data_IF_288131979816
#
_entry.id   IF_288131979816
#
_cell.length_a   1.000
_cell.length_b   1.000
_cell.length_c   1.000
_cell.angle_alpha   90.00
_cell.angle_beta   90.00
_cell.angle_gamma   90.00
#
_symmetry.space_group_name_H-M   'P 1'
#
loop_
_entity.id
_entity.type
_entity.pdbx_description
1 polymer ?
#
# COMPACT_ATOMS: atom_id res chain seq x y z
N UNK A 1 -49.83 13.08 -36.10
CA UNK A 1 -49.32 13.84 -35.54
C UNK A 1 -49.70 13.36 -33.91
N UNK A 2 -48.47 13.66 -32.90
CA UNK A 2 -47.69 14.61 -32.77
C UNK A 2 -47.24 14.60 -31.90
N UNK A 3 -45.61 14.34 -31.22
CA UNK A 3 -45.07 14.81 -30.17
C UNK A 3 -45.04 14.02 -28.75
N UNK A 4 -44.15 13.76 -28.05
CA UNK A 4 -43.51 13.63 -27.18
C UNK A 4 -43.46 14.25 -25.89
N UNK A 5 -43.75 13.93 -24.36
CA UNK A 5 -42.67 14.58 -23.17
C UNK A 5 -43.56 14.21 -22.07
N UNK A 6 -42.71 13.82 -21.23
CA UNK A 6 -41.93 12.92 -20.13
C UNK A 6 -42.51 14.45 -18.83
N UNK A 7 -43.25 13.51 -17.47
CA UNK A 7 -43.53 14.66 -16.36
C UNK A 7 -43.43 13.06 -15.32
N UNK A 8 -42.26 12.59 -14.73
CA UNK A 8 -42.10 12.19 -13.44
C UNK A 8 -42.72 13.07 -12.30
N UNK A 9 -43.38 12.73 -11.34
CA UNK A 9 -44.49 13.03 -10.23
C UNK A 9 -43.53 13.69 -8.97
N UNK A 10 -42.36 14.37 -8.49
CA UNK A 10 -41.77 14.75 -7.16
C UNK A 10 -43.19 15.26 -5.98
N UNK A 11 -42.56 14.96 -4.83
CA UNK A 11 -43.88 15.29 -3.73
C UNK A 11 -42.64 16.21 -2.79
N UNK A 12 -43.05 17.81 -3.25
CA UNK A 12 -43.27 18.74 -1.86
C UNK A 12 -41.96 18.80 -1.22
N UNK A 13 -41.36 19.89 -1.13
CA UNK A 13 -41.21 20.78 0.64
C UNK A 13 -41.38 20.03 1.47
N UNK A 14 -40.52 20.49 2.50
CA UNK A 14 -40.60 20.48 3.88
C UNK A 14 -39.75 21.54 4.29
N UNK A 15 -39.31 22.62 4.77
CA UNK A 15 -38.55 23.62 5.23
C UNK A 15 -37.78 23.09 6.85
N UNK A 16 -36.78 22.98 7.14
CA UNK A 16 -36.17 23.08 8.18
C UNK A 16 -34.74 23.70 8.47
N UNK A 17 -35.04 24.89 9.04
CA UNK A 17 -33.43 25.58 9.71
C UNK A 17 -32.73 25.11 9.83
N UNK A 18 -30.99 25.47 9.54
CA UNK A 18 -30.18 25.04 10.30
C UNK A 18 -29.56 26.60 10.46
N UNK A 19 -29.30 26.98 11.78
CA UNK A 19 -28.63 27.51 12.24
C UNK A 19 -26.72 27.63 12.96
N UNK A 20 -26.66 28.71 12.18
CA UNK A 20 -24.94 28.93 12.72
C UNK A 20 -23.96 28.13 12.91
N UNK A 21 -22.70 27.61 12.44
CA UNK A 21 -21.83 27.51 12.94
C UNK A 21 -20.35 27.79 12.23
N UNK A 22 -19.90 28.61 12.47
CA UNK A 22 -18.82 29.48 12.01
C UNK A 22 -17.22 28.74 12.90
N UNK A 23 -16.72 27.42 12.00
CA UNK A 23 -15.19 27.25 12.84
C UNK A 23 -14.39 27.65 11.59
N UNK A 24 -13.91 28.55 11.94
CA UNK A 24 -12.25 28.84 11.83
C UNK A 24 -11.09 28.65 12.45
N UNK A 25 -10.32 27.72 11.61
CA UNK A 25 -8.96 27.01 12.71
C UNK A 25 -7.79 27.80 12.45
N UNK A 26 -7.73 28.48 13.56
CA UNK A 26 -6.70 29.29 13.40
C UNK A 26 -5.57 28.83 13.63
N UNK A 27 -3.86 28.90 13.37
CA UNK A 27 -2.80 28.23 13.79
C UNK A 27 -2.34 28.83 14.93
N UNK A 28 -2.52 27.77 15.92
CA UNK A 28 -1.67 28.39 17.25
C UNK A 28 -0.55 27.41 17.76
N UNK A 29 1.02 28.03 17.36
CA UNK A 29 1.46 26.69 18.26
C UNK A 29 1.53 27.22 19.73
N UNK A 30 2.04 26.25 20.36
CA UNK A 30 2.28 26.06 21.86
C UNK A 30 3.31 25.14 22.29
N UNK A 31 4.34 25.80 22.63
CA UNK A 31 5.84 25.10 23.00
C UNK A 31 5.13 23.68 24.54
N UNK A 32 6.05 22.66 24.27
CA UNK A 32 6.60 22.34 25.27
C UNK A 32 8.20 22.13 25.29
N UNK A 33 8.91 22.28 26.19
CA UNK A 33 10.04 22.14 26.37
C UNK A 33 10.65 20.76 26.96
N UNK A 34 11.66 19.63 26.40
CA UNK A 34 12.79 19.69 26.88
C UNK A 34 14.06 19.06 26.79
N UNK A 35 15.03 19.05 26.76
CA UNK A 35 16.62 18.60 26.81
C UNK A 35 16.42 17.67 26.03
N UNK A 36 17.71 17.12 25.44
CA UNK A 36 19.52 17.54 25.56
C UNK A 36 20.18 17.55 24.53
N UNK A 37 21.80 17.83 24.60
CA UNK A 37 22.40 17.96 23.65
C UNK A 37 22.62 17.73 22.18
N UNK A 38 23.13 18.61 21.06
CA UNK A 38 24.48 18.78 20.88
C UNK A 38 24.84 19.77 19.97
N UNK A 39 25.61 20.82 20.31
CA UNK A 39 26.12 22.22 19.38
C UNK A 39 27.08 21.04 18.17
N UNK A 40 26.86 22.16 17.57
CA UNK A 40 28.01 23.38 17.37
C UNK A 40 27.41 24.76 16.50
N UNK A 41 27.79 25.74 17.07
CA UNK A 41 27.23 26.98 16.45
C UNK A 41 28.59 27.63 16.80
N UNK A 42 28.95 28.07 14.91
CA UNK A 42 29.89 28.80 14.47
C UNK A 42 29.17 30.32 14.99
N UNK A 43 30.84 30.40 15.43
CA UNK A 43 31.06 32.19 16.16
C UNK A 43 31.06 33.37 15.17
N UNK A 44 30.19 33.70 14.52
CA UNK A 44 30.75 34.76 13.34
C UNK A 44 31.04 36.11 14.37
N UNK A 45 31.25 37.44 13.91
CA UNK A 45 31.87 38.25 13.52
C UNK A 45 32.03 39.27 15.00
N UNK A 46 33.41 39.44 15.88
CA UNK A 46 34.14 40.43 16.58
C UNK A 46 34.16 41.61 16.44
N UNK A 47 32.93 42.72 16.00
CA UNK A 47 33.75 43.96 15.68
C UNK A 47 32.88 44.90 16.81
N UNK A 48 34.27 45.46 17.38
CA UNK A 48 34.46 46.91 18.53
C UNK A 48 35.31 47.82 17.81
N UNK A 49 35.23 48.80 17.78
CA UNK A 49 35.81 49.59 17.45
C UNK A 49 36.28 50.49 18.77
N UNK A 50 37.43 50.77 18.56
CA UNK A 50 38.11 51.69 19.49
C UNK A 50 39.14 52.51 18.76
N UNK A 51 38.63 53.96 18.52
CA UNK A 51 39.50 55.16 18.42
C UNK A 51 40.40 55.04 19.30
N UNK A 52 41.70 55.48 19.39
CA UNK A 52 42.07 56.72 19.48
C UNK A 52 43.62 57.55 19.95
N UNK A 53 43.79 58.50 18.87
CA UNK A 53 44.81 59.33 18.75
C UNK A 53 46.26 59.09 18.86
N UNK A 54 47.27 59.50 17.86
CA UNK A 54 48.58 59.82 17.71
C UNK A 54 48.67 61.21 18.14
N UNK A 55 50.01 61.17 19.00
CA UNK A 55 51.11 62.26 19.59
C UNK A 55 52.12 61.98 20.11
N UNK A 56 53.08 62.89 20.18
CA UNK A 56 54.94 62.47 20.00
C UNK A 56 55.35 62.93 21.60
N UNK A 57 56.67 62.99 21.77
CA UNK A 57 57.76 63.96 22.56
C UNK A 57 58.38 63.10 23.67
N UNK A 58 59.12 62.36 24.11
CA UNK A 58 60.53 63.21 24.38
C UNK A 58 60.25 63.27 26.39
N UNK A 59 61.16 62.87 26.68
CA UNK A 59 61.33 63.51 27.85
C UNK A 59 62.08 62.58 29.17
N UNK A 60 63.29 62.90 29.15
CA UNK A 60 64.65 62.01 30.72
C UNK A 60 63.93 62.57 31.59
N UNK A 61 64.07 61.43 32.70
CA UNK A 61 64.09 61.83 34.08
C UNK A 61 64.91 60.78 34.77
N UNK A 62 65.51 61.28 35.80
CA UNK A 62 66.47 60.85 36.68
C UNK A 62 66.15 60.67 37.89
N UNK A 63 66.33 59.70 39.16
CA UNK A 63 66.77 59.51 40.42
C UNK A 63 66.12 58.46 40.98
N UNK A 64 66.95 57.17 41.73
CA UNK A 64 66.92 57.21 43.30
C UNK A 64 67.95 56.02 43.35
N UNK A 65 68.89 56.78 43.61
CA UNK A 65 70.13 57.25 45.10
C UNK A 65 69.94 55.59 45.79
N UNK A 66 71.37 54.86 45.91
CA UNK A 66 72.03 54.45 47.32
C UNK A 66 73.33 54.56 47.19
N UNK A 67 73.94 55.35 47.95
CA UNK A 67 74.98 55.22 48.42
C UNK A 67 75.83 54.05 48.67
N UNK A 68 76.84 54.20 47.91
CA UNK A 68 78.47 53.36 48.68
C UNK A 68 79.86 54.37 48.53
N UNK A 69 79.91 54.91 49.44
CA UNK A 69 81.28 55.28 48.92
C UNK A 69 82.83 54.90 49.18
N UNK A 70 83.37 54.14 48.70
CA UNK A 70 84.91 53.36 48.63
C UNK A 70 85.90 54.17 47.33
N UNK A 71 86.24 54.72 47.99
CA UNK A 71 88.07 55.12 47.54
C UNK A 71 88.45 54.31 47.17
N UNK A 72 88.74 54.30 45.66
CA UNK A 72 89.93 53.66 44.99
C UNK A 72 90.56 54.16 43.53
N UNK A 73 90.81 55.38 43.47
CA UNK A 73 91.99 54.83 42.38
C UNK A 73 91.26 55.26 40.92
N UNK A 74 91.29 56.72 40.42
CA UNK A 74 91.59 57.24 39.60
C UNK A 74 92.93 56.18 38.79
N UNK A 75 92.53 55.64 37.92
CA UNK A 75 93.58 54.68 36.71
C UNK A 75 93.48 53.98 35.62
N UNK A 76 91.88 54.61 34.94
CA UNK A 76 91.37 53.70 33.55
C UNK A 76 91.01 54.87 32.19
N UNK A 77 91.37 56.40 32.56
CA UNK A 77 90.74 57.13 31.47
C UNK A 77 92.28 57.91 30.90
N UNK A 78 93.49 57.42 31.07
CA UNK A 78 95.00 57.56 30.47
C UNK A 78 95.48 56.45 29.59
N UNK A 79 94.52 55.63 29.43
CA UNK A 79 94.98 54.56 28.52
C UNK A 79 94.71 54.65 26.94
N UNK A 80 94.01 55.66 26.38
CA UNK A 80 93.63 55.78 25.59
C UNK A 80 93.68 57.00 24.63
N UNK A 81 95.46 57.28 24.81
CA UNK A 81 96.21 58.23 23.63
C UNK A 81 97.51 57.47 23.80
N UNK A 82 97.83 56.86 23.53
CA UNK A 82 98.67 55.56 22.88
C UNK A 82 98.66 54.48 22.47
N UNK A 83 97.55 54.40 22.02
CA UNK A 83 97.57 52.66 20.45
C UNK A 83 98.63 53.42 19.99
N UNK A 84 99.81 52.43 20.01
CA UNK A 84 100.42 52.45 18.83
C UNK A 84 99.76 52.19 17.15
N UNK A 85 100.31 52.74 15.87
CA UNK A 85 99.21 53.28 15.26
C UNK A 85 99.11 51.50 14.73
N UNK A 86 100.33 50.84 14.80
CA UNK A 86 99.93 49.21 14.77
C UNK A 86 98.99 48.65 15.21
N UNK A 87 98.92 48.69 16.56
CA UNK A 87 97.75 47.96 17.77
C UNK A 87 96.34 48.99 16.93
N UNK A 88 95.96 49.94 16.40
CA UNK A 88 94.99 50.28 16.01
C UNK A 88 94.60 49.82 14.53
N UNK A 89 95.83 49.53 14.09
CA UNK A 89 95.63 48.69 12.55
C UNK A 89 95.29 47.00 13.13
N UNK A 90 95.89 47.04 14.09
CA UNK A 90 95.17 45.06 13.91
C UNK A 90 94.12 44.83 14.92
N UNK A 91 93.52 46.10 15.44
CA UNK A 91 92.18 45.82 16.08
C UNK A 91 91.45 46.09 14.72
N UNK A 92 91.59 47.40 14.07
CA UNK A 92 90.89 47.12 12.71
C UNK A 92 91.10 45.99 11.84
N UNK A 93 91.80 45.29 11.65
CA UNK A 93 91.85 43.70 11.52
C UNK A 93 90.82 42.62 11.99
N UNK A 94 91.46 42.68 13.29
CA UNK A 94 90.27 42.46 14.04
C UNK A 94 88.52 42.60 14.09
N UNK A 95 88.54 43.52 13.70
CA UNK A 95 87.07 44.00 13.17
C UNK A 95 86.69 43.66 11.90
N UNK A 96 87.54 43.89 11.26
CA UNK A 96 87.04 42.56 9.60
C UNK A 96 87.40 41.40 9.87
N UNK A 97 88.03 40.73 11.02
CA UNK A 97 87.59 39.40 10.28
C UNK A 97 86.56 38.84 11.76
N UNK A 98 86.33 39.96 12.49
CA UNK A 98 84.37 39.45 13.38
C UNK A 98 83.34 39.52 12.38
N UNK A 99 83.74 40.39 11.47
CA UNK A 99 82.39 40.75 10.13
C UNK A 99 82.82 40.04 9.28
N UNK A 100 83.60 39.90 8.77
CA UNK A 100 84.17 37.99 7.88
C UNK A 100 83.10 36.95 8.98
N UNK A 101 83.79 36.64 9.36
CA UNK A 101 83.44 35.45 10.38
C UNK A 101 81.76 35.31 10.85
N UNK A 102 81.06 36.56 11.12
CA UNK A 102 79.79 37.22 11.34
C UNK A 102 78.76 36.83 10.17
N UNK A 103 79.81 37.33 8.69
CA UNK A 103 79.04 37.55 7.30
C UNK A 103 79.22 36.18 7.03
N UNK A 104 79.97 34.95 7.19
CA UNK A 104 80.24 33.37 7.35
C UNK A 104 79.49 32.81 7.71
N UNK A 105 78.94 33.12 9.50
CA UNK A 105 78.37 32.60 9.66
C UNK A 105 76.61 32.28 9.59
N UNK A 106 76.56 34.28 8.95
CA UNK A 106 75.46 34.35 8.71
C UNK A 106 75.02 33.62 6.81
N UNK A 107 75.80 33.55 6.34
CA UNK A 107 75.46 32.54 4.92
C UNK A 107 75.51 31.41 5.06
N UNK A 108 76.21 30.72 5.90
CA UNK A 108 76.06 28.85 6.44
C UNK A 108 75.12 28.97 6.95
N UNK A 109 74.62 29.68 7.71
CA UNK A 109 72.48 29.79 8.08
C UNK A 109 72.00 30.00 7.04
N UNK A 110 71.88 30.77 6.86
CA UNK A 110 71.19 30.82 5.59
C UNK A 110 71.06 29.71 4.36
N UNK A 111 72.50 29.15 3.95
CA UNK A 111 72.49 28.05 2.71
C UNK A 111 71.96 26.50 4.01
N UNK A 112 71.89 26.79 5.15
CA UNK A 112 71.03 25.90 5.99
C UNK A 112 69.85 25.88 6.02
N UNK A 113 69.16 26.92 6.32
CA UNK A 113 68.04 27.35 5.78
C UNK A 113 67.28 27.66 4.89
N UNK A 114 67.82 27.20 3.60
CA UNK A 114 67.30 26.62 2.03
C UNK A 114 67.44 25.45 2.16
N UNK A 115 68.53 24.37 2.83
CA UNK A 115 68.71 23.10 2.46
C UNK A 115 67.39 22.52 3.13
N UNK A 116 67.41 23.05 4.70
CA UNK A 116 65.83 22.12 5.33
C UNK A 116 64.82 22.90 5.00
N UNK A 117 64.38 23.90 4.19
CA UNK A 117 63.24 24.37 3.09
C UNK A 117 63.29 22.84 2.14
N UNK A 118 63.83 23.19 1.33
CA UNK A 118 64.24 21.39 0.21
C UNK A 118 63.93 20.80 0.52
N UNK A 119 64.57 20.53 1.91
CA UNK A 119 63.95 18.74 2.52
C UNK A 119 63.08 18.83 2.53
N UNK A 120 62.01 20.10 3.76
CA UNK A 120 60.59 19.87 3.85
C UNK A 120 59.98 19.63 2.90
N UNK A 121 60.30 20.38 1.78
CA UNK A 121 59.22 20.33 0.21
C UNK A 121 59.59 18.74 -0.24
N UNK A 122 60.44 18.14 -0.16
CA UNK A 122 60.81 16.70 -0.92
C UNK A 122 59.83 15.74 0.28
N UNK A 123 60.22 15.81 1.52
CA UNK A 123 59.68 14.72 2.64
C UNK A 123 57.64 15.08 2.18
N UNK A 124 57.61 16.41 2.03
CA UNK A 124 56.19 16.91 2.07
C UNK A 124 55.41 15.73 0.81
N UNK A 125 56.65 15.97 -0.64
CA UNK A 125 56.41 15.18 -1.94
C UNK A 125 56.45 13.91 -1.39
N UNK A 126 57.27 12.74 -0.57
CA UNK A 126 57.04 12.08 -0.29
C UNK A 126 56.21 11.76 0.47
N UNK A 127 55.33 12.27 1.14
CA UNK A 127 54.28 12.09 2.04
C UNK A 127 52.87 12.45 1.31
N UNK A 128 52.86 12.87 0.49
CA UNK A 128 51.50 13.47 -0.27
C UNK A 128 51.49 11.91 -1.07
N UNK A 129 52.73 11.60 -1.78
CA UNK A 129 52.52 10.20 -2.50
C UNK A 129 52.35 8.90 -1.72
N UNK A 130 52.77 9.13 -0.67
CA UNK A 130 52.61 7.78 0.72
C UNK A 130 51.13 7.82 0.58
N UNK A 131 50.77 8.85 1.11
CA UNK A 131 49.34 9.17 1.08
C UNK A 131 48.06 8.61 -0.06
N UNK A 132 48.50 9.22 -1.18
CA UNK A 132 47.74 9.02 -2.62
C UNK A 132 47.93 7.21 -2.53
N UNK A 133 48.89 6.35 -2.41
CA UNK A 133 48.79 4.83 -2.38
C UNK A 133 48.01 4.66 -1.13
N UNK A 134 48.07 4.49 -0.77
CA UNK A 134 47.31 4.29 0.93
C UNK A 134 46.03 4.90 0.83
N UNK A 135 45.50 5.87 0.72
CA UNK A 135 44.33 5.69 0.00
C UNK A 135 43.39 5.40 -1.38
N UNK A 136 44.29 5.23 -2.14
CA UNK A 136 43.54 4.40 -2.84
C UNK A 136 43.89 3.25 -3.05
N UNK A 137 44.48 2.75 -1.97
CA UNK A 137 44.55 1.14 -1.19
C UNK A 137 43.06 0.76 -0.79
N UNK A 138 43.00 1.61 0.41
CA UNK A 138 42.36 1.68 1.03
C UNK A 138 40.72 1.73 0.55
N UNK A 139 40.43 3.03 -0.43
CA UNK A 139 39.41 2.88 -1.94
C UNK A 139 39.11 1.76 -2.02
N UNK A 140 39.70 1.16 -2.90
CA UNK A 140 39.90 -0.15 -3.32
C UNK A 140 39.22 -1.10 -2.26
N UNK A 141 40.18 -1.22 -1.18
CA UNK A 141 39.39 -2.30 -0.46
C UNK A 141 38.11 -2.05 0.20
N UNK A 142 37.90 -0.63 0.22
CA UNK A 142 36.48 -0.22 1.33
C UNK A 142 35.40 -0.74 -0.68
N UNK A 143 35.53 -0.17 -1.61
CA UNK A 143 34.97 -0.36 -2.52
C UNK A 143 34.22 -1.46 -2.77
N UNK A 144 35.54 -2.73 -2.54
CA UNK A 144 35.22 -3.66 -2.54
C UNK A 144 34.08 -4.43 -1.61
N UNK A 145 34.47 -4.09 -0.52
CA UNK A 145 33.64 -4.43 0.54
C UNK A 145 32.30 -3.84 0.49
N UNK A 146 31.96 -2.41 0.11
CA UNK A 146 30.71 -1.53 -0.45
C UNK A 146 30.29 -2.48 -1.29
N UNK A 147 30.50 -2.95 -2.47
CA UNK A 147 29.53 -3.40 -3.32
C UNK A 147 29.41 -5.05 -3.38
N UNK A 148 30.08 -5.74 -2.36
CA UNK A 148 29.53 -6.86 -1.87
C UNK A 148 28.75 -7.00 -1.12
N UNK A 149 28.26 -5.83 -0.14
CA UNK A 149 27.27 -5.40 1.46
C UNK A 149 26.69 -4.80 0.06
N UNK A 150 26.50 -4.14 -0.42
CA UNK A 150 24.93 -3.37 -1.38
C UNK A 150 24.74 -4.59 -2.48
N UNK A 151 25.47 -5.35 -2.76
CA UNK A 151 24.54 -6.50 -3.20
C UNK A 151 23.71 -7.58 -2.28
N UNK A 152 24.31 -7.81 -1.42
CA UNK A 152 23.91 -8.50 -0.19
C UNK A 152 22.45 -7.89 0.14
N UNK A 153 22.75 -6.47 0.67
CA UNK A 153 21.45 -5.95 0.65
C UNK A 153 20.02 -5.42 -0.51
N UNK A 154 20.71 -5.27 -2.00
CA UNK A 154 19.81 -5.31 -2.45
C UNK A 154 19.06 -7.04 -3.13
N UNK A 155 19.75 -8.01 -2.87
CA UNK A 155 19.34 -9.40 -2.61
C UNK A 155 18.89 -10.03 -1.46
N UNK A 156 18.72 -9.44 -0.25
CA UNK A 156 17.67 -9.32 0.73
C UNK A 156 16.60 -8.60 0.24
N UNK A 157 16.46 -7.23 -0.45
CA UNK A 157 15.00 -6.66 -0.19
C UNK A 157 14.76 -7.13 -1.73
N UNK A 158 15.12 -8.12 -2.64
CA UNK A 158 14.45 -8.29 -3.73
C UNK A 158 14.01 -9.61 -3.36
N UNK A 159 14.42 -10.58 -2.47
CA UNK A 159 13.49 -11.59 -1.96
C UNK A 159 12.83 -11.27 -0.89
N UNK A 160 12.59 -9.71 -0.03
CA UNK A 160 11.83 -9.39 0.41
C UNK A 160 10.25 -9.00 -0.01
N UNK A 161 11.01 -8.19 -1.12
CA UNK A 161 10.05 -7.73 -2.37
C UNK A 161 9.21 -9.05 -2.90
N UNK A 162 9.85 -10.19 -3.07
CA UNK A 162 9.34 -11.28 -3.76
C UNK A 162 8.69 -12.22 -2.99
N UNK A 163 8.71 -12.12 -1.87
CA UNK A 163 7.64 -12.98 -0.78
C UNK A 163 7.31 -11.69 -0.45
N UNK A 164 6.87 -10.61 -0.16
CA UNK A 164 5.48 -9.65 -0.11
C UNK A 164 4.72 -9.80 -1.80
N UNK A 165 5.42 -10.11 -2.88
CA UNK A 165 4.70 -9.95 -3.95
C UNK A 165 3.92 -11.59 -3.96
N UNK A 166 4.24 -12.62 -3.84
CA UNK A 166 3.93 -13.78 -3.61
C UNK A 166 2.78 -13.98 -2.96
N UNK A 167 2.96 -13.14 -1.48
CA UNK A 167 1.76 -13.56 -0.35
C UNK A 167 0.55 -12.72 -1.05
N UNK A 168 0.88 -11.12 -1.44
CA UNK A 168 0.19 -10.60 -2.18
C UNK A 168 -0.73 -11.25 -3.06
N UNK A 169 -0.18 -11.58 -4.17
CA UNK A 169 -0.69 -12.39 -5.33
C UNK A 169 -1.65 -13.55 -4.65
N UNK A 170 -1.01 -14.18 -3.94
CA UNK A 170 -1.56 -15.52 -3.33
C UNK A 170 -3.27 -15.40 -2.80
N UNK A 171 -3.05 -13.94 -1.85
CA UNK A 171 -4.37 -13.78 -1.22
C UNK A 171 -5.24 -12.91 -2.38
N UNK A 172 -4.88 -12.16 -3.34
CA UNK A 172 -5.72 -11.77 -4.20
C UNK A 172 -6.52 -13.14 -5.02
N UNK A 173 -5.73 -14.30 -5.46
CA UNK A 173 -6.61 -15.48 -6.08
C UNK A 173 -7.14 -16.07 -4.96
N UNK A 174 -6.97 -16.33 -3.95
CA UNK A 174 -7.63 -16.79 -2.63
C UNK A 174 -9.01 -16.10 -2.88
N UNK A 175 -9.09 -14.71 -2.64
CA UNK A 175 -10.00 -14.35 -2.41
C UNK A 175 -11.11 -14.16 -4.08
N UNK A 176 -10.38 -14.37 -5.03
CA UNK A 176 -10.92 -14.21 -6.36
C UNK A 176 -11.54 -15.42 -6.27
N UNK A 177 -10.62 -16.75 -5.76
CA UNK A 177 -11.19 -18.22 -5.80
C UNK A 177 -12.79 -18.51 -4.82
N UNK A 178 -12.70 -17.32 -3.63
CA UNK A 178 -13.71 -17.45 -2.79
C UNK A 178 -15.05 -16.55 -3.24
N UNK A 179 -15.28 -15.23 -3.93
CA UNK A 179 -15.93 -14.84 -4.81
C UNK A 179 -16.31 -16.00 -5.86
N UNK A 180 -15.25 -16.73 -6.77
CA UNK A 180 -15.98 -17.69 -7.58
C UNK A 180 -16.54 -18.84 -6.88
N UNK A 181 -15.91 -19.30 -6.13
CA UNK A 181 -16.50 -20.45 -4.94
C UNK A 181 -18.35 -19.69 -4.47
N UNK A 182 -18.38 -18.89 -3.92
CA UNK A 182 -19.65 -18.12 -3.61
C UNK A 182 -20.59 -18.05 -4.91
N UNK A 183 -20.22 -17.04 -5.78
CA UNK A 183 -21.07 -17.40 -7.07
C UNK A 183 -21.81 -18.91 -7.81
N UNK A 184 -20.80 -19.63 -7.85
CA UNK A 184 -20.83 -21.36 -8.14
C UNK A 184 -22.49 -21.50 -6.83
N UNK A 185 -22.05 -21.54 -5.80
CA UNK A 185 -23.14 -22.02 -4.63
C UNK A 185 -24.08 -21.34 -4.79
N UNK A 186 -24.40 -19.82 -5.21
CA UNK A 186 -25.85 -19.12 -5.21
C UNK A 186 -26.10 -19.72 -6.73
N UNK A 187 -25.20 -20.02 -7.44
CA UNK A 187 -25.77 -20.41 -9.33
C UNK A 187 -26.82 -21.81 -9.09
N UNK A 188 -25.99 -22.92 -8.20
CA UNK A 188 -26.53 -23.99 -7.60
C UNK A 188 -27.38 -23.98 -6.66
N UNK A 189 -27.82 -22.76 -5.90
CA UNK A 189 -28.81 -22.80 -4.96
C UNK A 189 -29.67 -22.41 -5.71
N UNK A 190 -29.40 -21.37 -6.28
CA UNK A 190 -31.08 -21.08 -7.80
C UNK A 190 -31.44 -22.11 -9.04
N UNK A 191 -30.50 -22.93 -9.17
CA UNK A 191 -30.58 -24.46 -9.85
C UNK A 191 -31.60 -25.37 -9.32
N UNK A 192 -31.11 -25.61 -7.84
CA UNK A 192 -31.99 -26.47 -7.51
C UNK A 192 -33.38 -25.97 -6.78
N UNK A 193 -33.12 -24.47 -6.61
CA UNK A 193 -34.60 -24.23 -6.82
C UNK A 193 -35.67 -24.28 -7.88
N UNK A 194 -34.89 -23.64 -8.79
CA UNK A 194 -35.91 -23.97 -10.44
C UNK A 194 -36.22 -25.27 -10.72
N UNK A 195 -34.94 -26.11 -10.57
CA UNK A 195 -35.55 -27.89 -10.59
C UNK A 195 -37.08 -27.92 -9.00
N UNK A 196 -36.66 -27.43 -8.21
CA UNK A 196 -38.02 -28.13 -7.53
C UNK A 196 -39.07 -27.59 -7.72
N UNK A 197 -39.18 -26.14 -8.39
CA UNK A 197 -40.36 -25.54 -8.80
C UNK A 197 -40.77 -26.32 -9.75
N UNK A 198 -40.18 -26.49 -11.19
CA UNK A 198 -40.44 -27.39 -12.30
C UNK A 198 -40.86 -28.62 -12.00
N UNK A 199 -40.27 -29.61 -10.82
CA UNK A 199 -40.78 -30.77 -10.42
C UNK A 199 -42.29 -30.69 -9.56
N UNK A 200 -42.41 -29.66 -9.21
CA UNK A 200 -43.97 -28.82 -8.21
C UNK A 200 -44.68 -28.47 -9.14
N UNK A 201 -44.40 -28.01 -10.34
CA UNK A 201 -45.24 -27.89 -11.48
C UNK A 201 -45.62 -29.15 -12.24
N UNK A 202 -44.23 -30.17 -12.44
CA UNK A 202 -44.83 -31.05 -12.88
C UNK A 202 -45.78 -31.90 -12.13
N UNK A 203 -45.75 -32.24 -10.93
CA UNK A 203 -46.40 -33.12 -10.15
C UNK A 203 -48.30 -32.20 -9.88
N UNK A 204 -48.19 -31.06 -10.06
CA UNK A 204 -49.57 -29.87 -10.18
C UNK A 204 -50.33 -30.37 -11.76
N UNK A 205 -48.99 -30.28 -12.98
CA UNK A 205 -49.81 -30.73 -14.23
C UNK A 205 -50.08 -32.35 -13.97
N UNK A 206 -49.17 -33.11 -13.61
CA UNK A 206 -50.08 -34.15 -13.41
C UNK A 206 -51.55 -34.40 -13.05
N UNK A 207 -51.19 -33.86 -11.48
CA UNK A 207 -52.28 -34.13 -10.79
C UNK A 207 -54.17 -33.40 -11.66
N UNK A 208 -53.89 -32.25 -12.53
CA UNK A 208 -54.49 -31.96 -13.22
C UNK A 208 -55.01 -32.57 -14.48
N UNK A 209 -54.10 -33.43 -15.34
CA UNK A 209 -54.21 -34.28 -15.92
C UNK A 209 -55.01 -35.43 -15.09
N UNK A 210 -54.56 -36.37 -14.68
CA UNK A 210 -55.43 -37.20 -14.00
C UNK A 210 -56.92 -37.16 -13.63
N UNK A 211 -57.06 -36.22 -13.26
CA UNK A 211 -58.51 -35.33 -12.45
C UNK A 211 -59.24 -35.08 -14.18
N UNK A 212 -58.73 -34.39 -15.08
CA UNK A 212 -59.20 -34.51 -16.42
C UNK A 212 -59.53 -35.68 -16.65
N UNK A 213 -58.60 -37.10 -16.98
CA UNK A 213 -58.69 -38.31 -17.62
C UNK A 213 -59.69 -38.68 -16.72
N UNK A 214 -59.99 -38.79 -15.80
CA UNK A 214 -60.69 -39.24 -14.87
C UNK A 214 -62.09 -38.66 -14.80
N UNK A 215 -62.38 -37.35 -15.10
CA UNK A 215 -63.50 -36.64 -15.42
C UNK A 215 -64.38 -37.46 -17.05
N UNK A 216 -63.37 -37.33 -17.87
CA UNK A 216 -63.38 -38.03 -19.24
C UNK A 216 -63.70 -39.58 -19.39
N UNK A 217 -63.22 -40.03 -18.25
CA UNK A 217 -63.44 -41.24 -18.16
C UNK A 217 -65.01 -41.71 -17.80
N UNK A 218 -65.31 -41.03 -16.51
CA UNK A 218 -66.49 -41.19 -16.03
C UNK A 218 -67.88 -40.35 -17.08
N UNK A 219 -67.15 -39.80 -17.53
CA UNK A 219 -68.26 -39.18 -18.49
C UNK A 219 -68.85 -40.34 -19.46
N UNK A 220 -67.54 -40.23 -20.20
CA UNK A 220 -67.33 -41.88 -21.11
C UNK A 220 -68.22 -43.07 -20.25
N UNK A 221 -67.98 -43.90 -19.10
CA UNK A 221 -68.90 -44.70 -18.43
C UNK A 221 -70.55 -44.38 -18.08
N UNK A 222 -70.72 -42.81 -18.31
CA UNK A 222 -72.49 -42.95 -17.88
C UNK A 222 -72.64 -42.95 -19.26
N UNK A 223 -72.00 -42.01 -20.55
CA UNK A 223 -72.31 -42.66 -21.70
C UNK A 223 -72.76 -44.13 -22.64
N UNK A 224 -72.08 -45.03 -22.05
CA UNK A 224 -72.07 -46.38 -22.14
C UNK A 224 -72.90 -47.34 -21.28
N UNK A 225 -72.99 -46.59 -19.80
CA UNK A 225 -74.47 -46.87 -19.14
C UNK A 225 -75.83 -46.44 -19.88
N UNK A 226 -75.82 -45.46 -20.16
CA UNK A 226 -76.95 -45.07 -21.19
C UNK A 226 -77.42 -45.92 -22.08
N UNK A 227 -75.90 -46.07 -23.02
CA UNK A 227 -76.53 -47.45 -24.09
C UNK A 227 -76.89 -48.45 -23.68
N UNK A 228 -76.22 -48.73 -22.67
CA UNK A 228 -76.70 -50.18 -22.12
C UNK A 228 -78.14 -50.38 -21.78
N UNK A 229 -78.60 -49.09 -21.14
CA UNK A 229 -80.48 -48.87 -20.54
C UNK A 229 -80.69 -48.99 -21.69
N UNK A 230 -80.74 -48.48 -22.63
CA UNK A 230 -81.23 -48.11 -24.06
C UNK A 230 -81.25 -49.52 -24.90
N UNK A 231 -80.31 -50.10 -24.66
CA UNK A 231 -80.18 -51.33 -25.33
C UNK A 231 -80.87 -52.67 -25.06
N UNK A 232 -81.24 -52.32 -23.30
CA UNK A 232 -82.12 -53.40 -22.88
C UNK A 232 -83.48 -52.70 -22.97
N UNK A 233 -83.40 -51.34 -23.10
CA UNK A 233 -85.14 -51.20 -23.11
C UNK A 233 -85.79 -51.13 -24.64
N UNK A 234 -84.69 -51.24 -25.58
CA UNK A 234 -84.89 -52.24 -26.94
C UNK A 234 -85.33 -53.78 -26.76
N UNK A 235 -84.54 -54.40 -25.81
CA UNK A 235 -84.98 -55.82 -25.70
C UNK A 235 -86.62 -55.96 -24.90
N UNK A 236 -86.61 -55.27 -24.03
CA UNK A 236 -87.84 -55.40 -23.20
C UNK A 236 -88.52 -54.99 -24.35
N UNK A 237 -88.72 -54.27 -25.46
CA UNK A 237 -89.50 -53.56 -26.07
C UNK A 237 -89.82 -54.87 -27.22
N UNK A 238 -88.95 -55.54 -27.75
CA UNK A 238 -89.02 -56.38 -28.67
C UNK A 238 -89.26 -57.66 -28.11
N UNK A 239 -89.48 -58.20 -27.21
CA UNK A 239 -89.74 -58.61 -25.58
C UNK A 239 -91.21 -58.43 -25.76
N UNK A 240 -91.70 -57.62 -25.33
CA UNK A 240 -93.31 -57.31 -25.05
C UNK A 240 -93.98 -57.18 -26.50
N UNK A 241 -93.33 -56.50 -27.39
CA UNK A 241 -93.99 -57.10 -28.88
C UNK A 241 -94.31 -58.24 -29.16
N UNK A 242 -93.20 -59.80 -29.34
CA UNK A 242 -93.06 -60.53 -29.25
C UNK A 242 -94.19 -61.27 -28.26
N UNK A 243 -94.48 -60.91 -27.33
CA UNK A 243 -95.44 -61.47 -25.78
C UNK A 243 -96.94 -60.86 -27.20
N UNK A 244 -97.12 -59.55 -27.14
CA UNK A 244 -98.59 -59.25 -28.03
C UNK A 244 -98.73 -59.90 -28.83
N UNK A 245 -97.74 -59.89 -30.29
CA UNK A 245 -97.87 -61.11 -31.21
C UNK A 245 -98.40 -62.75 -30.67
N UNK A 246 -97.66 -62.55 -29.49
CA UNK A 246 -98.06 -64.33 -29.27
C UNK A 246 -99.49 -64.57 -28.60
N UNK A 247 -99.81 -63.37 -27.75
CA UNK A 247 -101.16 -63.49 -27.27
C UNK A 247 -102.40 -63.33 -27.94
N UNK A 248 -102.10 -62.22 -29.26
CA UNK A 248 -102.60 -61.83 -30.92
C UNK A 248 -103.12 -63.46 -31.17
N UNK A 249 -101.74 -64.10 -31.57
CA UNK A 249 -102.04 -65.36 -32.08
C UNK A 249 -103.02 -66.65 -31.34
N UNK A 250 -102.80 -66.61 -29.84
CA UNK A 250 -103.54 -67.64 -28.81
C UNK A 250 -105.07 -66.81 -28.72
N UNK A 251 -105.22 -65.45 -29.26
CA UNK A 251 -106.58 -64.93 -29.17
C UNK A 251 -107.30 -65.16 -30.39
N UNK A 252 -106.71 -64.64 -31.40
CA UNK A 252 -107.14 -64.87 -33.20
C UNK A 252 -107.44 -66.70 -33.49
N UNK A 253 -106.88 -67.49 -32.54
CA UNK A 253 -106.82 -68.71 -32.81
C UNK A 253 -105.91 -69.62 -34.08
N UNK A 254 -105.38 -69.04 -34.06
CA UNK A 254 -103.80 -69.40 -35.46
C UNK A 254 -102.90 -70.08 -34.53
N UNK A 255 -102.56 -71.10 -35.18
CA UNK A 255 -101.86 -72.41 -34.55
C UNK A 255 -102.64 -73.61 -33.73
N UNK A 256 -103.47 -74.00 -33.63
CA UNK A 256 -104.41 -74.86 -32.95
C UNK A 256 -104.37 -74.28 -31.01
N UNK A 257 -104.12 -72.90 -31.13
CA UNK A 257 -104.38 -72.34 -29.68
C UNK A 257 -105.37 -72.69 -28.77
N UNK A 258 -106.69 -72.74 -29.20
CA UNK A 258 -108.21 -72.93 -28.39
C UNK A 258 -108.10 -74.47 -28.50
N UNK A 259 -108.25 -74.91 -27.11
CA UNK A 259 -108.38 -76.41 -26.47
C UNK A 259 -109.70 -76.78 -26.84
N UNK A 260 -109.86 -77.79 -27.32
CA UNK A 260 -111.49 -78.28 -27.56
C UNK A 260 -111.78 -78.76 -26.87
N UNK A 261 -113.26 -77.85 -26.64
CA UNK A 261 -114.05 -78.52 -25.29
C UNK A 261 -115.01 -79.31 -26.05
N UNK A 262 -114.18 -80.74 -25.11
CA UNK A 262 -115.23 -82.11 -25.18
C UNK A 262 -116.23 -81.88 -24.30
N UNK A 263 -117.17 -80.87 -24.73
CA UNK A 263 -118.92 -81.44 -23.40
C UNK A 263 -119.49 -82.62 -23.56
N UNK A 264 -119.49 -83.66 -22.32
CA UNK A 264 -120.68 -84.72 -22.47
C UNK A 264 -121.69 -84.16 -22.49
N UNK A 265 -123.00 -84.25 -22.71
CA UNK A 265 -123.85 -83.70 -22.38
C UNK A 265 -124.27 -85.38 -21.31
N UNK A 266 -124.82 -84.75 -20.23
CA UNK A 266 -125.55 -85.99 -19.68
C UNK A 266 -127.31 -86.25 -19.87
N UNK A 267 -127.16 -87.11 -20.28
CA UNK A 267 -129.20 -87.35 -20.75
C UNK A 267 -129.89 -87.08 -19.36
N UNK A 268 -130.81 -86.32 -18.93
CA UNK A 268 -131.63 -86.58 -18.31
C UNK A 268 -133.11 -86.69 -18.79
N UNK A 269 -133.50 -88.54 -18.38
CA UNK A 269 -134.64 -89.26 -18.58
C UNK A 269 -135.69 -88.21 -17.84
#
# INVERSE_FOLDING_TARGET
>A
MGRSRSRTKSPSRRRHKSKHSRKRSKSREKHSNNKYSDKPKERSSKSRKRSHSASSSSGSDASDDVHIVSHKKRSYRDRDRKMDEVERLAEMERQRKKKELSNKIFTASAVGRQREVEQKMVEEEAAKRIEELVQKRVEEELEKRKEEIEAEVQRRVEEAKRAMERQMMEEMEWRQAKLREEEKRREEEERKKREELERIMEENNRKIEEAQKKLAEERLAMVEQQRLMEEERQRMRKEHEKRVKEEQKKILGKNNSRPKLSFTLKPVT
#
